data_IF_123553707987
#
_entry.id   IF_123553707987
#
_cell.length_a   1.000
_cell.length_b   1.000
_cell.length_c   1.000
_cell.angle_alpha   90.00
_cell.angle_beta   90.00
_cell.angle_gamma   90.00
#
_symmetry.space_group_name_H-M   'P 1'
#
loop_
_entity.id
_entity.type
_entity.pdbx_description
1 polymer ?
#
# COMPACT_ATOMS: atom_id res chain seq x y z
N UNK A 1 21.66 1.61 15.85
CA UNK A 1 21.23 2.71 15.47
C UNK A 1 19.72 2.45 14.64
N UNK A 2 18.44 3.13 15.06
CA UNK A 2 17.36 3.04 14.72
C UNK A 2 16.99 1.52 14.45
N UNK A 3 17.06 0.05 15.20
CA UNK A 3 16.54 -0.83 15.55
C UNK A 3 16.90 -1.50 14.33
N UNK A 4 18.61 -1.19 12.86
CA UNK A 4 18.79 -1.93 12.10
C UNK A 4 19.64 -2.47 12.85
N UNK A 5 19.99 -4.11 12.07
CA UNK A 5 21.10 -4.74 12.01
C UNK A 5 22.40 -4.62 11.52
N UNK A 6 23.15 -3.77 12.13
CA UNK A 6 24.72 -3.54 11.10
C UNK A 6 25.63 -5.08 10.67
N UNK A 7 25.52 -5.60 9.86
CA UNK A 7 26.29 -6.52 9.05
C UNK A 7 27.49 -6.02 7.75
N UNK A 8 28.48 -6.98 8.14
CA UNK A 8 29.64 -6.43 7.25
C UNK A 8 29.13 -6.19 5.50
N UNK A 9 30.03 -6.45 4.52
CA UNK A 9 29.96 -6.93 2.96
C UNK A 9 29.65 -8.24 2.97
N UNK A 10 29.88 -9.21 4.12
CA UNK A 10 29.63 -10.55 4.14
C UNK A 10 28.83 -11.16 4.11
N UNK A 11 27.41 -9.45 5.33
CA UNK A 11 26.25 -9.65 5.84
C UNK A 11 26.33 -10.62 7.01
N UNK A 12 28.13 -10.68 7.23
CA UNK A 12 28.01 -11.10 8.90
C UNK A 12 27.88 -10.10 10.02
N UNK A 13 27.19 -10.46 11.02
CA UNK A 13 27.10 -9.66 12.45
C UNK A 13 28.52 -9.34 12.97
N UNK A 14 28.61 -9.04 14.45
CA UNK A 14 29.44 -9.24 15.32
C UNK A 14 29.17 -10.30 16.69
N UNK A 15 28.04 -10.75 15.66
CA UNK A 15 28.03 -12.05 16.73
C UNK A 15 28.50 -13.98 15.59
N UNK A 16 29.43 -14.49 16.36
CA UNK A 16 29.78 -15.49 15.40
C UNK A 16 28.78 -16.41 14.81
N UNK A 17 28.81 -16.64 13.35
CA UNK A 17 28.02 -17.75 13.09
C UNK A 17 26.63 -16.82 12.95
N UNK A 18 26.11 -15.61 13.19
CA UNK A 18 24.85 -14.61 12.71
C UNK A 18 25.03 -14.10 11.54
N UNK A 19 24.45 -13.99 10.78
CA UNK A 19 24.33 -13.52 9.71
C UNK A 19 23.04 -12.24 9.30
N UNK A 20 22.52 -11.35 8.78
CA UNK A 20 21.58 -10.89 8.45
C UNK A 20 21.56 -10.38 7.25
N UNK A 21 20.65 -10.31 6.14
CA UNK A 21 20.67 -9.62 4.91
C UNK A 21 19.04 -9.15 4.79
N UNK A 22 19.13 -8.51 3.69
CA UNK A 22 17.65 -7.53 3.22
C UNK A 22 17.74 -6.21 4.45
N UNK A 23 16.31 -5.28 4.13
CA UNK A 23 15.74 -4.47 4.33
C UNK A 23 16.16 -4.41 6.00
N UNK A 24 16.26 -5.08 6.80
CA UNK A 24 16.85 -5.04 8.43
C UNK A 24 17.91 -4.67 8.37
N UNK A 25 19.14 -4.39 7.78
CA UNK A 25 20.47 -4.30 7.96
C UNK A 25 20.52 -2.37 7.40
N UNK A 26 21.74 -2.04 7.73
CA UNK A 26 21.52 -0.49 7.27
C UNK A 26 22.61 -0.73 6.53
N UNK A 27 21.43 0.02 5.29
CA UNK A 27 21.62 0.20 4.10
C UNK A 27 21.23 1.87 3.38
N UNK A 28 21.40 1.78 2.32
CA UNK A 28 21.05 3.12 1.49
C UNK A 28 19.79 2.91 0.87
N UNK A 29 20.07 1.94 0.06
CA UNK A 29 18.80 1.55 -1.14
C UNK A 29 18.44 0.12 -0.46
N UNK A 30 16.99 0.13 -0.24
CA UNK A 30 15.94 -0.98 -0.02
C UNK A 30 15.23 -1.06 -0.76
N UNK A 31 15.38 -2.44 -1.48
CA UNK A 31 14.81 -2.80 -3.19
C UNK A 31 15.04 -4.47 -3.04
N UNK A 32 13.99 -5.03 -3.47
CA UNK A 32 13.77 -6.49 -3.65
C UNK A 32 15.13 -6.86 -4.16
N UNK A 33 15.59 -6.45 -5.28
CA UNK A 33 16.56 -6.92 -5.74
C UNK A 33 17.86 -6.94 -5.05
N UNK A 34 18.07 -5.65 -3.98
CA UNK A 34 19.30 -5.65 -3.24
C UNK A 34 18.90 -6.37 -2.16
N UNK A 35 17.92 -7.29 -1.50
CA UNK A 35 17.82 -7.80 -0.54
C UNK A 35 17.75 -9.43 -0.82
N UNK A 36 17.51 -9.68 -2.46
CA UNK A 36 17.94 -10.92 -2.67
C UNK A 36 19.63 -10.62 -2.70
N UNK A 37 19.90 -10.02 -3.37
CA UNK A 37 21.72 -9.89 -3.03
C UNK A 37 22.16 -9.84 -2.36
N UNK A 38 21.83 -9.28 -1.41
CA UNK A 38 22.04 -9.44 0.30
C UNK A 38 22.27 -10.80 0.90
N UNK A 39 20.80 -11.43 0.57
CA UNK A 39 20.49 -12.81 0.72
C UNK A 39 21.81 -14.23 -0.17
N UNK A 40 22.14 -14.11 -1.16
CA UNK A 40 23.33 -14.61 -1.91
C UNK A 40 24.48 -14.78 -1.15
N UNK A 41 24.77 -13.25 -0.74
CA UNK A 41 25.96 -12.82 -0.27
C UNK A 41 26.03 -13.84 1.11
N UNK A 42 24.80 -13.53 2.13
CA UNK A 42 24.73 -14.07 3.23
C UNK A 42 24.66 -15.95 3.22
N UNK A 43 24.45 -15.86 2.28
CA UNK A 43 24.38 -17.95 2.10
C UNK A 43 25.29 -18.45 1.65
N UNK A 44 26.21 -17.67 0.48
CA UNK A 44 27.52 -17.99 0.47
C UNK A 44 28.64 -17.69 1.78
N UNK A 45 28.35 -17.09 2.07
CA UNK A 45 29.33 -16.50 3.66
C UNK A 45 29.08 -17.44 4.35
N UNK A 46 27.86 -18.32 4.87
CA UNK A 46 27.71 -19.24 5.72
C UNK A 46 28.17 -20.21 5.51
N UNK A 47 28.05 -20.50 4.18
CA UNK A 47 28.69 -21.77 3.57
C UNK A 47 30.14 -22.20 3.64
N UNK A 48 30.94 -21.21 3.76
CA UNK A 48 32.37 -20.89 3.90
C UNK A 48 32.53 -21.11 5.51
N UNK A 49 31.74 -20.26 6.24
CA UNK A 49 31.71 -20.78 7.48
C UNK A 49 31.63 -21.70 8.30
N UNK A 50 30.70 -22.57 7.66
CA UNK A 50 30.31 -23.85 8.39
C UNK A 50 31.64 -24.72 7.46
N UNK A 51 32.13 -24.63 6.54
CA UNK A 51 32.62 -25.34 6.24
C UNK A 51 34.14 -25.30 7.03
N UNK A 52 34.36 -24.20 7.29
CA UNK A 52 35.44 -23.90 8.32
C UNK A 52 35.75 -24.61 9.68
N UNK A 53 34.03 -24.33 10.08
CA UNK A 53 33.90 -25.39 11.15
C UNK A 53 34.13 -26.52 11.25
N UNK A 54 33.53 -27.19 10.32
CA UNK A 54 33.36 -28.43 10.29
C UNK A 54 34.93 -28.84 9.82
N UNK A 55 35.37 -28.51 9.59
CA UNK A 55 37.50 -28.85 9.60
C UNK A 55 37.68 -28.58 11.02
N UNK A 56 37.44 -27.65 11.59
CA UNK A 56 37.98 -27.47 13.01
C UNK A 56 37.68 -28.41 13.89
N UNK A 57 36.77 -28.83 13.64
CA UNK A 57 35.86 -29.36 14.81
C UNK A 57 35.42 -30.85 14.02
N UNK A 58 36.20 -31.59 13.24
CA UNK A 58 36.44 -32.53 12.75
C UNK A 58 35.51 -33.43 12.47
N UNK A 59 34.16 -32.82 12.25
CA UNK A 59 33.15 -33.02 11.67
C UNK A 59 32.83 -33.81 10.51
N UNK A 60 32.23 -35.02 9.97
CA UNK A 60 31.86 -35.12 8.93
C UNK A 60 30.75 -34.77 8.40
N UNK A 61 30.63 -34.05 6.93
CA UNK A 61 29.96 -33.44 6.55
C UNK A 61 28.55 -34.44 5.93
N UNK A 62 27.42 -34.74 7.03
CA UNK A 62 26.19 -35.74 6.70
C UNK A 62 25.83 -34.58 5.83
N UNK A 63 25.22 -34.88 4.51
CA UNK A 63 24.93 -34.13 3.45
C UNK A 63 23.42 -34.58 4.23
N UNK A 64 22.13 -34.20 4.45
CA UNK A 64 21.37 -34.36 4.58
C UNK A 64 20.96 -34.88 3.38
N UNK A 65 20.60 -36.01 3.05
CA UNK A 65 19.70 -36.26 1.46
C UNK A 65 18.94 -35.50 1.88
N UNK A 66 18.80 -34.45 0.46
CA UNK A 66 17.65 -33.81 0.38
C UNK A 66 16.80 -34.24 0.43
N UNK A 67 16.14 -32.93 1.84
CA UNK A 67 14.65 -33.69 2.15
C UNK A 67 13.92 -33.13 1.36
N UNK A 68 13.17 -34.63 0.63
CA UNK A 68 12.07 -33.83 -0.10
C UNK A 68 11.27 -33.03 0.31
N UNK A 69 10.93 -31.97 0.26
CA UNK A 69 9.52 -31.21 0.96
C UNK A 69 8.99 -31.84 1.55
N UNK A 70 9.07 -32.11 2.72
CA UNK A 70 8.03 -32.53 3.31
C UNK A 70 6.94 -31.55 2.98
N UNK A 71 5.98 -32.47 2.01
CA UNK A 71 4.42 -32.04 2.00
C UNK A 71 4.37 -31.68 3.37
N UNK A 72 4.70 -30.19 3.80
CA UNK A 72 3.74 -29.48 5.53
C UNK A 72 2.72 -29.97 4.73
N UNK A 73 1.64 -30.45 6.24
CA UNK A 73 0.37 -30.97 6.08
C UNK A 73 -0.15 -30.04 5.34
N UNK A 74 -0.78 -29.87 3.84
CA UNK A 74 -2.01 -28.96 2.90
C UNK A 74 -2.44 -28.62 3.98
N UNK A 75 -2.70 -27.41 4.65
CA UNK A 75 -3.84 -26.97 4.86
C UNK A 75 -5.23 -27.41 4.39
N UNK A 76 -6.23 -28.33 5.34
CA UNK A 76 -7.20 -29.07 4.86
C UNK A 76 -8.28 -27.75 3.93
N UNK A 77 -7.78 -28.43 2.45
CA UNK A 77 -8.41 -27.51 1.53
C UNK A 77 -9.39 -26.37 2.28
N UNK A 78 -9.23 -25.28 2.61
CA UNK A 78 -9.99 -24.14 2.56
C UNK A 78 -10.61 -23.86 0.76
N UNK A 79 -11.79 -23.88 0.80
CA UNK A 79 -12.34 -24.22 -0.99
C UNK A 79 -10.90 -23.42 -1.76
N UNK A 80 -10.89 -24.33 -2.57
CA UNK A 80 -10.12 -23.34 -3.84
C UNK A 80 -10.22 -22.02 -4.20
N UNK A 81 -9.99 -21.02 -3.76
CA UNK A 81 -10.11 -19.98 -4.46
C UNK A 81 -9.99 -19.90 -5.76
N UNK A 82 -10.70 -19.92 -6.26
CA UNK A 82 -11.12 -19.41 -7.86
C UNK A 82 -9.57 -18.87 -8.72
N UNK A 83 -8.92 -19.40 -9.00
CA UNK A 83 -7.81 -19.10 -9.15
C UNK A 83 -7.51 -17.50 -10.39
N UNK A 84 -8.73 -17.05 -10.17
CA UNK A 84 -8.49 -15.45 -10.83
C UNK A 84 -9.01 -14.46 -9.37
N UNK A 85 -9.15 -15.13 -8.32
CA UNK A 85 -9.55 -13.81 -7.76
C UNK A 85 -8.56 -13.24 -7.19
N UNK A 86 -8.72 -11.79 -6.86
CA UNK A 86 -7.63 -10.34 -6.60
C UNK A 86 -7.46 -10.55 -5.63
N UNK A 87 -8.07 -10.94 -4.23
CA UNK A 87 -7.95 -10.93 -3.03
C UNK A 87 -7.35 -12.74 -2.79
N UNK A 88 -6.79 -13.09 -2.14
CA UNK A 88 -5.89 -14.03 -1.75
C UNK A 88 -7.08 -14.45 0.01
N UNK A 89 -7.38 -15.44 0.48
CA UNK A 89 -7.61 -15.96 1.26
C UNK A 89 -7.19 -15.36 2.72
N UNK A 90 -6.06 -14.89 2.95
CA UNK A 90 -5.39 -13.93 4.21
C UNK A 90 -5.88 -12.88 4.12
N UNK A 91 -5.75 -12.32 3.07
CA UNK A 91 -6.07 -10.59 2.64
C UNK A 91 -7.67 -10.69 3.23
N UNK A 92 -8.29 -11.82 2.26
CA UNK A 92 -10.06 -11.74 2.83
C UNK A 92 -10.09 -11.78 4.49
N UNK A 93 -9.19 -12.30 5.05
CA UNK A 93 -9.45 -13.04 6.33
C UNK A 93 -9.38 -11.35 7.27
N UNK A 94 -8.03 -10.55 7.11
CA UNK A 94 -7.67 -9.46 7.49
C UNK A 94 -8.65 -8.45 7.44
N UNK A 95 -9.31 -8.06 6.25
CA UNK A 95 -10.31 -7.54 5.75
C UNK A 95 -11.73 -7.82 6.62
N UNK A 96 -11.82 -8.18 7.17
CA UNK A 96 -13.12 -8.52 7.76
C UNK A 96 -13.55 -7.60 9.38
N UNK A 97 -12.43 -8.05 10.29
CA UNK A 97 -12.49 -6.96 11.32
C UNK A 97 -12.64 -5.67 10.84
N UNK A 98 -12.14 -5.04 9.67
CA UNK A 98 -11.92 -3.53 9.63
C UNK A 98 -13.59 -3.32 9.26
N UNK A 99 -14.15 -4.28 7.94
CA UNK A 99 -15.10 -3.88 7.10
C UNK A 99 -16.34 -4.62 8.37
N UNK A 100 -16.16 -5.26 9.02
CA UNK A 100 -17.12 -5.15 10.39
C UNK A 100 -17.23 -3.88 11.26
N UNK A 101 -16.29 -3.06 11.45
CA UNK A 101 -16.82 -1.58 11.71
C UNK A 101 -17.32 -0.87 10.66
N UNK A 102 -17.78 -0.87 9.77
CA UNK A 102 -18.80 -0.34 9.07
C UNK A 102 -20.22 0.00 9.45
N UNK A 103 -19.91 1.68 9.90
CA UNK A 103 -21.86 2.06 10.24
C UNK A 103 -22.12 2.12 9.81
N UNK A 104 -21.65 2.87 8.35
CA UNK A 104 -22.71 3.24 6.98
C UNK A 104 -22.38 2.64 5.73
N UNK A 105 -23.30 2.88 5.20
CA UNK A 105 -22.94 1.61 3.83
C UNK A 105 -22.36 2.41 2.77
N UNK A 106 -21.50 2.39 2.06
CA UNK A 106 -20.90 3.04 1.11
C UNK A 106 -20.95 2.26 -0.20
N UNK A 107 -20.33 3.07 -1.49
CA UNK A 107 -20.77 2.85 -2.66
C UNK A 107 -19.22 3.02 -3.35
N UNK A 108 -18.40 1.82 -4.02
CA UNK A 108 -17.40 2.34 -4.91
C UNK A 108 -17.74 2.41 -6.37
N UNK A 109 -17.69 3.25 -6.79
CA UNK A 109 -17.89 3.56 -8.63
C UNK A 109 -16.69 3.61 -9.59
N UNK A 110 -16.87 2.62 -10.32
CA UNK A 110 -15.68 2.80 -10.71
C UNK A 110 -16.12 3.00 -12.36
N UNK A 111 -15.72 4.41 -12.80
CA UNK A 111 -15.25 5.09 -14.07
C UNK A 111 -14.79 4.45 -15.24
N UNK A 112 -15.52 3.66 -15.91
CA UNK A 112 -15.25 2.52 -16.81
C UNK A 112 -14.81 2.88 -18.15
N UNK A 113 -13.50 2.71 -19.06
CA UNK A 113 -13.02 3.41 -20.34
C UNK A 113 -12.92 2.09 -21.11
N UNK A 114 -13.32 1.02 -20.81
CA UNK A 114 -13.36 -0.42 -21.25
C UNK A 114 -11.47 -1.06 -21.55
N UNK A 115 -10.52 -0.62 -21.07
CA UNK A 115 -9.24 -0.53 -20.88
C UNK A 115 -9.36 -2.03 -19.75
N UNK A 116 -8.18 -2.74 -19.85
CA UNK A 116 -7.74 -3.57 -19.45
C UNK A 116 -7.41 -3.47 -17.81
N UNK A 117 -7.13 -2.41 -17.23
CA UNK A 117 -6.95 -1.99 -16.31
C UNK A 117 -8.36 -1.58 -15.39
N UNK A 118 -9.06 -0.87 -16.18
CA UNK A 118 -10.87 -0.94 -15.35
C UNK A 118 -11.27 -1.99 -15.55
N UNK A 119 -10.96 -2.91 -16.17
CA UNK A 119 -11.29 -4.46 -16.19
C UNK A 119 -10.92 -5.44 -14.74
N UNK A 120 -9.57 -4.99 -14.59
CA UNK A 120 -8.96 -5.24 -13.15
C UNK A 120 -9.20 -4.31 -11.59
N UNK A 121 -9.60 -3.12 -12.60
CA UNK A 121 -10.54 -2.64 -11.36
C UNK A 121 -12.23 -3.01 -10.65
N UNK A 122 -12.85 -3.40 -11.99
CA UNK A 122 -14.13 -3.96 -12.00
C UNK A 122 -13.97 -5.41 -11.06
N UNK A 123 -13.06 -6.09 -11.36
CA UNK A 123 -12.85 -7.50 -10.52
C UNK A 123 -13.04 -7.16 -8.75
N UNK A 124 -11.47 -6.54 -8.95
CA UNK A 124 -11.24 -5.93 -7.20
C UNK A 124 -12.73 -5.12 -6.35
N UNK A 125 -13.34 -4.23 -7.25
CA UNK A 125 -14.57 -3.47 -6.20
C UNK A 125 -15.61 -4.59 -6.45
N UNK A 126 -15.95 -5.88 -6.93
CA UNK A 126 -16.74 -6.70 -7.08
C UNK A 126 -16.60 -7.34 -5.80
N UNK A 127 -14.75 -8.08 -5.34
CA UNK A 127 -14.82 -8.85 -4.53
C UNK A 127 -14.78 -8.27 -2.92
N UNK A 128 -14.47 -7.03 -2.82
CA UNK A 128 -14.69 -6.32 -2.22
C UNK A 128 -15.89 -5.47 -1.53
N UNK A 129 -16.77 -5.63 -2.28
CA UNK A 129 -18.20 -5.46 -1.89
C UNK A 129 -18.59 -7.01 -1.38
N UNK A 130 -18.69 -8.07 -2.27
CA UNK A 130 -18.97 -9.49 -1.76
C UNK A 130 -18.02 -9.81 -0.40
N UNK A 131 -17.32 -9.08 0.46
CA UNK A 131 -16.64 -8.91 1.77
C UNK A 131 -17.82 -8.61 2.88
N UNK A 132 -18.56 -7.61 2.65
CA UNK A 132 -19.64 -6.80 3.60
C UNK A 132 -20.97 -6.23 2.60
N UNK A 133 -21.85 -6.54 3.86
CA UNK A 133 -22.79 -5.84 3.20
C UNK A 133 -23.57 -4.45 3.18
N UNK A 134 -22.17 -3.88 3.98
CA UNK A 134 -21.91 -2.11 3.62
C UNK A 134 -21.33 -1.45 2.67
N UNK A 135 -20.84 -2.51 1.87
CA UNK A 135 -20.19 -2.31 0.37
C UNK A 135 -20.75 -2.44 -0.77
N UNK A 136 -21.50 -1.44 -1.52
CA UNK A 136 -21.58 -2.08 -2.81
C UNK A 136 -20.84 -1.58 -3.74
N UNK A 137 -20.76 -1.73 -5.10
CA UNK A 137 -20.36 -1.29 -6.13
C UNK A 137 -21.21 -0.63 -7.13
N UNK A 138 -20.61 -0.17 -8.35
CA UNK A 138 -21.62 0.03 -9.99
C UNK A 138 -20.60 0.09 -10.44
N UNK A 139 -20.48 0.44 -11.83
CA UNK A 139 -19.45 0.36 -12.51
C UNK A 139 -20.27 1.21 -14.18
N UNK A 140 -20.02 2.44 -14.28
CA UNK A 140 -20.90 3.18 -15.30
C UNK A 140 -19.38 4.20 -16.49
N UNK A 141 -19.90 4.23 -17.32
CA UNK A 141 -18.82 4.72 -18.74
C UNK A 141 -17.97 5.72 -17.82
N UNK A 142 -16.69 5.68 -18.71
CA UNK A 142 -15.99 6.93 -17.83
C UNK A 142 -16.03 8.33 -18.74
N UNK A 143 -15.90 9.31 -18.11
CA UNK A 143 -16.18 10.52 -18.45
C UNK A 143 -14.82 11.51 -18.58
N UNK A 144 -14.52 12.35 -19.54
CA UNK A 144 -13.36 12.76 -19.53
C UNK A 144 -12.93 13.19 -18.39
N UNK A 145 -11.32 12.84 -18.02
CA UNK A 145 -10.79 13.17 -16.60
C UNK A 145 -11.17 12.63 -15.53
N UNK A 146 -11.70 11.25 -15.66
CA UNK A 146 -12.31 10.07 -14.80
C UNK A 146 -11.91 8.61 -15.36
N UNK A 147 -11.33 8.52 -16.12
CA UNK A 147 -10.97 7.36 -16.65
C UNK A 147 -10.27 6.23 -15.66
N UNK A 148 -10.56 4.94 -16.13
CA UNK A 148 -10.07 4.15 -14.87
C UNK A 148 -10.07 4.70 -13.75
N UNK A 149 -11.14 5.48 -12.92
CA UNK A 149 -11.37 5.90 -11.93
C UNK A 149 -12.08 4.98 -10.76
N UNK A 150 -11.48 4.82 -9.91
CA UNK A 150 -12.27 4.31 -8.47
C UNK A 150 -12.93 5.28 -7.83
N UNK A 151 -13.88 5.63 -7.33
CA UNK A 151 -14.31 7.24 -6.74
C UNK A 151 -15.42 6.51 -5.33
N UNK A 152 -14.92 6.49 -4.19
CA UNK A 152 -15.95 6.34 -2.44
C UNK A 152 -17.44 7.53 -2.94
N UNK A 153 -17.85 6.65 -2.56
CA UNK A 153 -19.90 7.28 -2.55
C UNK A 153 -20.23 6.91 -0.95
N UNK A 154 -20.43 7.88 -0.66
CA UNK A 154 -21.51 8.06 1.07
C UNK A 154 -22.54 7.11 0.78
N UNK A 155 -23.52 7.05 1.80
CA UNK A 155 -24.54 6.58 2.07
C UNK A 155 -25.75 7.19 1.49
N UNK A 156 -25.62 8.20 0.88
CA UNK A 156 -26.59 8.56 -0.20
C UNK A 156 -25.96 9.13 -2.20
N UNK A 157 -25.14 7.94 -1.99
CA UNK A 157 -24.11 7.69 -2.77
C UNK A 157 -23.89 9.42 -3.70
N UNK A 158 -23.42 10.24 -2.97
CA UNK A 158 -22.72 11.35 -3.25
C UNK A 158 -21.44 10.95 -2.99
N UNK A 159 -20.52 11.25 -4.31
CA UNK A 159 -19.05 11.07 -4.28
C UNK A 159 -18.06 12.18 -3.23
N UNK A 160 -17.70 11.95 -2.43
CA UNK A 160 -16.95 11.95 -0.92
C UNK A 160 -15.43 12.78 -1.67
N UNK A 161 -15.42 12.75 -2.71
CA UNK A 161 -13.85 13.73 -2.97
C UNK A 161 -12.74 12.45 -3.15
N UNK A 162 -13.06 11.35 -2.67
CA UNK A 162 -11.68 10.69 -2.26
C UNK A 162 -11.75 9.99 -3.66
N UNK A 163 -10.33 10.05 -4.72
CA UNK A 163 -10.76 9.22 -6.36
C UNK A 163 -9.59 8.34 -6.24
N UNK A 164 -9.39 7.14 -6.51
CA UNK A 164 -7.67 6.69 -6.92
C UNK A 164 -8.43 6.12 -8.46
N UNK A 165 -6.74 6.45 -9.27
CA UNK A 165 -6.62 6.48 -10.74
C UNK A 165 -5.80 5.55 -10.67
N UNK A 166 -6.35 4.43 -11.19
CA UNK A 166 -5.84 3.00 -11.27
C UNK A 166 -5.73 1.83 -10.19
N UNK A 167 -5.02 0.86 -10.34
CA UNK A 167 -5.72 -0.76 -9.25
C UNK A 167 -4.83 0.14 -8.12
N UNK A 168 -5.66 0.71 -6.93
CA UNK A 168 -5.23 0.22 -5.42
C UNK A 168 -4.76 -0.92 -5.03
N UNK A 169 -3.52 -1.40 -5.79
CA UNK A 169 -2.78 -2.72 -5.54
C UNK A 169 -1.66 -2.15 -4.38
N UNK A 170 -0.63 -3.52 -4.15
CA UNK A 170 0.72 -3.21 -3.55
C UNK A 170 0.42 -2.57 -2.21
N UNK A 171 1.40 -1.92 -1.90
CA UNK A 171 1.21 -0.81 -0.68
C UNK A 171 0.15 -0.27 -0.72
N UNK A 172 -0.52 0.27 -1.83
CA UNK A 172 -1.58 1.42 -1.49
C UNK A 172 -3.28 1.15 -1.26
N UNK A 173 -2.82 -0.52 -1.55
CA UNK A 173 -4.05 -1.32 -1.15
C UNK A 173 -4.59 -0.80 0.19
N UNK A 174 -3.80 -0.84 1.42
CA UNK A 174 -3.81 -0.45 2.94
C UNK A 174 -4.63 0.73 2.78
N UNK A 175 -4.14 2.12 2.39
CA UNK A 175 -4.44 3.32 1.88
C UNK A 175 -6.03 3.56 1.69
N UNK A 176 -6.30 2.77 0.43
CA UNK A 176 -7.51 2.57 -0.17
C UNK A 176 -8.71 2.25 0.80
N UNK A 177 -8.03 0.79 1.43
CA UNK A 177 -9.22 0.19 2.44
C UNK A 177 -9.13 1.43 4.04
N UNK A 178 -8.39 1.73 3.95
CA UNK A 178 -8.48 3.10 5.32
C UNK A 178 -9.07 4.44 4.64
N UNK A 179 -9.46 4.84 3.63
CA UNK A 179 -10.31 5.81 2.76
C UNK A 179 -11.69 5.47 2.70
N UNK A 180 -11.92 4.08 2.56
CA UNK A 180 -13.09 3.58 3.14
C UNK A 180 -13.65 3.04 4.26
N UNK A 181 -12.66 3.07 5.09
CA UNK A 181 -13.29 2.99 6.52
C UNK A 181 -13.22 4.36 7.18
N UNK A 182 -12.98 5.21 6.80
CA UNK A 182 -12.70 6.72 7.39
C UNK A 182 -14.38 7.36 6.53
N UNK A 183 -14.67 6.87 5.23
CA UNK A 183 -15.87 7.26 4.92
C UNK A 183 -17.42 6.34 5.54
N UNK A 184 -16.65 4.79 5.77
CA UNK A 184 -18.03 4.12 6.36
C UNK A 184 -18.12 3.61 7.74
N UNK A 185 -16.55 3.89 8.08
CA UNK A 185 -16.63 3.63 9.51
C UNK A 185 -16.58 4.62 10.52
N UNK A 186 -16.11 4.98 11.70
CA UNK A 186 -15.67 5.66 13.02
C UNK A 186 -14.83 6.80 12.49
N UNK A 187 -14.18 6.48 11.31
CA UNK A 187 -12.48 7.54 10.72
C UNK A 187 -11.62 7.09 11.80
N UNK A 188 -10.77 7.56 11.44
CA UNK A 188 -9.08 7.68 11.92
C UNK A 188 -9.15 8.65 13.15
N UNK A 189 -8.63 8.19 14.57
CA UNK A 189 -8.59 9.37 15.15
C UNK A 189 -7.73 10.39 15.03
N UNK A 190 -7.68 11.37 14.73
CA UNK A 190 -6.59 12.42 14.39
C UNK A 190 -6.73 13.11 15.74
N UNK A 191 -6.92 13.57 16.93
CA UNK A 191 -6.92 13.71 17.87
C UNK A 191 -8.03 15.49 17.64
N UNK A 192 -8.53 15.67 18.72
CA UNK A 192 -9.31 16.94 18.76
C UNK A 192 -8.30 18.60 18.10
N UNK A 193 -7.86 18.37 18.63
CA UNK A 193 -6.92 20.29 17.73
C UNK A 193 -6.43 19.91 16.28
N UNK A 194 -6.39 18.10 15.68
CA UNK A 194 -6.25 18.32 14.09
C UNK A 194 -7.59 18.58 13.35
N UNK A 195 -8.56 17.77 14.15
CA UNK A 195 -10.32 17.57 13.87
C UNK A 195 -10.84 19.32 13.68
N UNK A 196 -10.36 19.89 14.49
CA UNK A 196 -10.89 21.57 14.54
C UNK A 196 -10.73 22.02 13.06
N UNK A 197 -9.29 21.98 13.01
CA UNK A 197 -8.58 22.40 12.05
C UNK A 197 -9.04 21.42 10.73
N UNK A 198 -9.16 20.90 10.45
CA UNK A 198 -10.29 19.95 9.32
C UNK A 198 -11.79 20.53 9.38
N UNK A 199 -12.38 20.68 9.95
CA UNK A 199 -13.70 21.16 10.33
C UNK A 199 -14.09 22.67 9.91
N UNK A 200 -12.59 23.45 9.83
CA UNK A 200 -12.16 24.68 9.80
C UNK A 200 -12.18 24.91 8.50
N UNK A 201 -11.84 23.85 7.62
CA UNK A 201 -11.57 24.41 5.70
C UNK A 201 -13.14 24.51 5.50
N UNK A 202 -13.29 26.05 5.02
CA UNK A 202 -13.85 26.26 4.57
C UNK A 202 -14.24 26.82 3.05
N UNK A 203 -13.36 26.49 2.17
CA UNK A 203 -12.51 26.99 0.69
C UNK A 203 -12.57 25.34 0.15
N UNK A 204 -12.88 24.88 -1.18
CA UNK A 204 -12.63 24.21 -1.99
C UNK A 204 -10.70 23.66 -1.81
N UNK A 205 -10.76 22.55 -1.98
CA UNK A 205 -9.42 22.28 -1.92
C UNK A 205 -8.89 21.11 -2.79
N UNK A 206 -7.86 21.31 -3.40
CA UNK A 206 -7.42 19.49 -4.65
C UNK A 206 -6.53 19.57 -3.98
N UNK A 207 -6.15 18.19 -3.74
CA UNK A 207 -4.78 17.12 -3.24
C UNK A 207 -4.82 16.35 -4.14
N UNK A 208 -4.52 16.51 -5.41
CA UNK A 208 -3.84 14.92 -6.25
C UNK A 208 -2.17 14.99 -5.66
N UNK A 209 -2.22 13.13 -6.51
CA UNK A 209 -1.10 13.03 -5.22
C UNK A 209 -0.56 11.61 -6.20
N UNK A 210 0.63 11.85 -6.55
CA UNK A 210 1.10 10.83 -7.07
C UNK A 210 1.83 9.61 -6.58
N UNK A 211 2.11 8.58 -6.94
CA UNK A 211 2.53 7.16 -6.17
C UNK A 211 2.83 6.45 -7.09
N UNK A 212 3.88 5.38 -6.50
CA UNK A 212 3.90 4.00 -6.88
C UNK A 212 3.91 3.33 -5.94
N UNK A 213 3.22 1.80 -6.66
CA UNK A 213 2.33 1.05 -5.99
C UNK A 213 3.76 0.62 -4.84
N UNK A 214 4.93 -0.19 -5.37
CA UNK A 214 6.16 -0.35 -4.64
C UNK A 214 6.52 0.49 -3.87
N UNK A 215 6.06 1.99 -3.50
CA UNK A 215 6.83 2.88 -2.63
C UNK A 215 6.26 2.56 -1.38
N UNK A 216 7.16 2.43 -0.54
CA UNK A 216 6.69 2.25 0.83
C UNK A 216 6.15 3.32 2.28
N UNK A 217 6.74 4.73 1.47
CA UNK A 217 6.17 5.75 2.35
C UNK A 217 5.11 6.43 1.49
N UNK A 218 4.12 6.17 0.36
CA UNK A 218 3.13 6.92 -0.06
C UNK A 218 2.42 6.85 0.28
N UNK A 219 1.76 5.60 1.27
CA UNK A 219 0.66 4.98 1.71
C UNK A 219 0.55 6.14 2.97
N UNK A 220 1.62 6.30 3.59
CA UNK A 220 1.51 7.76 4.98
C UNK A 220 1.04 8.85 4.17
N UNK A 221 1.51 9.20 3.03
CA UNK A 221 0.59 10.69 2.68
C UNK A 221 -0.67 10.44 2.05
N UNK A 222 -0.81 9.06 1.50
CA UNK A 222 -2.60 9.17 0.93
C UNK A 222 -2.97 8.96 2.09
N UNK A 223 -2.95 8.22 3.15
CA UNK A 223 -3.79 7.81 4.12
C UNK A 223 -4.30 9.41 4.91
N UNK A 224 -3.13 10.11 4.95
CA UNK A 224 -3.24 11.76 5.51
C UNK A 224 -3.95 12.44 4.80
N UNK A 225 -3.90 12.47 3.60
CA UNK A 225 -4.84 12.78 2.98
C UNK A 225 -6.30 12.89 2.77
N UNK A 226 -6.55 11.30 2.38
CA UNK A 226 -8.13 11.06 2.54
C UNK A 226 -8.30 10.80 3.87
N UNK A 227 -7.97 11.01 4.85
CA UNK A 227 -8.36 11.15 6.56
C UNK A 227 -9.31 12.53 6.16
N UNK A 228 -8.73 13.87 6.03
CA UNK A 228 -8.73 15.01 5.78
C UNK A 228 -9.81 14.82 4.69
N UNK A 229 -10.50 14.32 3.68
CA UNK A 229 -11.03 15.00 2.43
C UNK A 229 -12.41 14.03 3.32
N UNK A 230 -12.11 12.54 3.90
CA UNK A 230 -13.04 12.03 4.58
C UNK A 230 -14.31 12.50 5.32
N UNK A 231 -13.34 13.79 6.04
CA UNK A 231 -14.38 14.50 6.68
C UNK A 231 -14.32 15.92 6.97
N UNK A 232 -14.28 16.60 5.27
CA UNK A 232 -14.53 17.61 5.22
C UNK A 232 -14.27 17.72 3.65
N UNK A 233 -16.14 18.13 3.40
CA UNK A 233 -16.72 17.80 1.58
C UNK A 233 -15.68 19.10 1.00
N UNK A 234 -15.25 20.32 1.22
CA UNK A 234 -14.09 21.12 0.71
C UNK A 234 -13.24 20.59 0.65
N UNK A 235 -12.49 19.60 0.92
CA UNK A 235 -11.08 18.36 0.25
C UNK A 235 -11.46 17.66 -0.48
N UNK A 236 -10.43 17.52 -1.69
CA UNK A 236 -10.69 16.21 -2.84
C UNK A 236 -9.45 15.89 -2.18
N UNK A 237 -9.22 14.32 -3.37
CA UNK A 237 -8.20 13.87 -3.16
C UNK A 237 -8.46 13.04 -4.90
N UNK A 238 -7.07 12.93 -4.87
CA UNK A 238 -7.23 12.70 -6.34
C UNK A 238 -5.60 11.83 -6.68
N UNK A 239 -5.48 10.49 -6.34
CA UNK A 239 -4.68 9.72 -6.33
C UNK A 239 -4.10 8.99 -7.40
N UNK A 240 -3.04 8.84 -7.98
CA UNK A 240 -2.58 8.47 -9.50
C UNK A 240 -1.31 7.76 -9.20
N UNK A 241 -1.49 6.55 -9.76
CA UNK A 241 -0.64 5.26 -9.81
C UNK A 241 0.48 5.89 -11.67
N UNK A 242 1.35 6.45 -10.99
CA UNK A 242 2.56 7.31 -12.11
C UNK A 242 2.99 5.76 -13.35
N UNK A 243 2.75 4.63 -12.84
CA UNK A 243 3.20 3.60 -14.29
C UNK A 243 1.84 3.83 -15.01
N UNK A 244 0.82 4.48 -14.90
CA UNK A 244 -0.02 4.40 -15.69
C UNK A 244 -0.40 5.74 -16.19
N UNK A 245 -0.07 6.56 -15.25
CA UNK A 245 0.06 8.41 -15.96
C UNK A 245 1.08 8.88 -16.17
N UNK A 246 2.19 8.47 -16.76
CA UNK A 246 3.34 9.34 -17.44
C UNK A 246 3.28 10.48 -17.61
N UNK A 247 2.01 11.04 -17.97
CA UNK A 247 1.90 12.99 -18.62
C UNK A 247 1.80 13.10 -17.43
N UNK A 248 1.22 13.32 -16.26
CA UNK A 248 1.16 13.73 -14.63
C UNK A 248 2.57 14.29 -14.28
N UNK A 249 3.26 12.80 -14.72
CA UNK A 249 4.75 13.36 -14.02
C UNK A 249 5.56 14.46 -14.44
N UNK A 250 5.08 14.26 -16.27
CA UNK A 250 5.56 14.80 -17.26
C UNK A 250 5.41 16.62 -17.05
N UNK A 251 4.18 16.97 -16.98
CA UNK A 251 3.64 17.90 -16.44
C UNK A 251 3.71 18.91 -15.24
N UNK A 252 3.86 17.64 -14.15
CA UNK A 252 4.49 18.34 -13.06
C UNK A 252 6.28 18.45 -12.32
N UNK A 253 6.88 17.61 -13.92
CA UNK A 253 8.44 17.57 -13.38
C UNK A 253 8.39 16.65 -11.82
N UNK A 254 7.43 15.48 -11.63
CA UNK A 254 7.80 14.76 -10.56
C UNK A 254 9.05 14.00 -10.22
N UNK A 255 9.88 13.96 -9.59
CA UNK A 255 11.08 13.51 -9.58
C UNK A 255 11.38 12.37 -8.64
N UNK A 256 10.44 12.33 -7.98
CA UNK A 256 10.05 11.11 -6.81
C UNK A 256 8.62 11.38 -6.36
N UNK A 257 8.58 9.51 -5.73
CA UNK A 257 7.06 9.68 -4.95
C UNK A 257 7.58 9.31 -3.69
N UNK A 258 6.38 9.76 -2.32
CA UNK A 258 5.11 10.48 -2.66
C UNK A 258 5.04 11.65 -3.30
N UNK A 259 4.37 12.40 -4.28
CA UNK A 259 4.68 13.74 -4.47
C UNK A 259 3.20 13.96 -4.40
N UNK A 260 2.73 15.28 -3.59
CA UNK A 260 1.72 16.32 -3.61
C UNK A 260 1.57 17.15 -3.82
N UNK A 261 0.53 17.38 -4.28
CA UNK A 261 -0.09 19.03 -5.31
C UNK A 261 -1.07 19.04 -4.70
N UNK A 262 -0.45 21.01 -4.52
CA UNK A 262 -1.95 21.51 -3.79
C UNK A 262 -2.67 22.16 -4.63
N UNK A 263 -3.60 22.08 -5.02
CA UNK A 263 -4.72 23.29 -5.82
C UNK A 263 -4.08 23.41 -7.25
N UNK A 264 -3.33 22.31 -7.57
CA UNK A 264 -2.92 22.44 -8.97
C UNK A 264 -1.94 23.57 -9.14
N UNK A 265 -0.77 23.82 -7.93
CA UNK A 265 -0.05 24.57 -8.48
C UNK A 265 0.95 24.10 -7.26
N UNK A 266 1.11 24.02 -5.94
CA UNK A 266 2.46 23.80 -5.61
C UNK A 266 2.65 22.42 -5.30
N UNK A 267 3.89 22.06 -5.49
CA UNK A 267 4.28 20.37 -5.91
C UNK A 267 5.49 20.12 -4.67
N UNK A 268 4.84 19.44 -3.23
CA UNK A 268 5.79 19.05 -2.02
C UNK A 268 6.16 17.55 -2.44
N UNK A 269 7.42 17.23 -2.33
CA UNK A 269 7.57 15.61 -2.00
C UNK A 269 7.84 15.01 -0.77
N UNK A 270 7.80 13.88 -0.49
CA UNK A 270 8.15 12.88 0.20
C UNK A 270 7.03 13.03 1.23
N UNK A 271 6.61 12.18 2.28
CA UNK A 271 5.71 11.69 2.97
C UNK A 271 5.25 13.17 4.24
N UNK A 272 4.19 13.00 4.15
CA UNK A 272 3.66 14.31 5.12
C UNK A 272 2.20 13.81 6.15
N UNK A 273 2.38 14.05 7.18
CA UNK A 273 1.01 14.03 8.10
C UNK A 273 -0.22 14.81 8.11
N UNK A 274 -1.00 14.54 8.90
CA UNK A 274 -2.42 15.18 8.68
C UNK A 274 -2.14 16.85 8.63
N UNK A 275 -1.30 17.28 10.09
CA UNK A 275 -1.02 18.67 10.75
C UNK A 275 0.23 19.58 9.30
N UNK A 276 0.74 18.67 8.52
CA UNK A 276 1.59 19.26 7.49
C UNK A 276 0.80 19.21 6.30
N UNK A 277 -0.30 18.97 6.00
CA UNK A 277 -1.33 18.67 5.09
C UNK A 277 -1.99 19.93 5.43
N UNK A 278 -2.16 20.28 6.42
CA UNK A 278 -3.17 20.91 7.14
C UNK A 278 -2.72 22.90 7.46
N UNK A 279 -1.35 22.88 6.99
CA UNK A 279 -0.74 24.05 7.06
C UNK A 279 -0.30 24.06 5.30
N UNK A 280 -0.41 23.28 4.80
CA UNK A 280 0.01 23.51 3.20
C UNK A 280 -1.50 24.45 2.52
N UNK A 281 -2.86 23.82 3.54
CA UNK A 281 -4.09 24.05 3.25
C UNK A 281 -4.45 25.96 3.59
N UNK A 282 -3.89 26.70 4.62
CA UNK A 282 -4.28 27.85 4.77
C UNK A 282 -4.51 29.05 3.65
#
# INVERSE_FOLDING_TARGET
PQGYVIADRNQKTNIDGVYAAGDICVKELRQVVTAVSDGAVAATSLEKYLGSQYRKLQLKRTYVKKLEPKEEPKPEAAPVADDNSFLDADTRAALAPVLGRFTSPITLRLYDDHSDLAREDAEMIKELAGLSDKVSYEVVDAVPGKEHTIAILNDKKEETGLRFHGVPGGHEFNSFILAMYNVAGPGQDVGEALQKRIDSIDTPKALTIAVSLSCTMCPDLVAAAERIAADNPNVTVDVYDLAHYPELQKKWNIMSVPCLIVNDKDVHFGKKGVEEILDMLK
#
